data_IF_513647750704
#
_entry.id   IF_513647750704
#
_cell.length_a   1.000
_cell.length_b   1.000
_cell.length_c   1.000
_cell.angle_alpha   90.00
_cell.angle_beta   90.00
_cell.angle_gamma   90.00
#
_symmetry.space_group_name_H-M   'P 1'
#
loop_
_entity.id
_entity.type
_entity.pdbx_description
1 polymer ?
#
# COMPACT_ATOMS: atom_id res chain seq x y z
N UNK A 1 -15.29 33.09 41.43
CA UNK A 1 -13.79 33.53 41.25
C UNK A 1 -13.78 33.70 39.44
N UNK A 2 -13.08 35.38 39.46
CA UNK A 2 -13.22 35.60 37.88
C UNK A 2 -12.25 36.02 37.62
N UNK A 3 -11.62 35.57 36.87
CA UNK A 3 -10.22 36.50 36.19
C UNK A 3 -9.84 35.96 34.83
N UNK A 4 -10.26 37.11 34.26
CA UNK A 4 -10.00 38.93 33.39
C UNK A 4 -8.89 38.36 32.42
N UNK A 5 -9.71 38.44 31.40
CA UNK A 5 -8.39 38.33 29.83
C UNK A 5 -7.47 39.63 29.56
N UNK A 6 -6.24 40.00 29.78
CA UNK A 6 -5.81 41.16 29.57
C UNK A 6 -5.53 41.07 27.88
N UNK A 7 -6.26 42.27 27.16
CA UNK A 7 -5.63 42.43 25.77
C UNK A 7 -4.40 42.80 26.00
N UNK A 8 -3.35 43.14 24.87
CA UNK A 8 -2.28 43.75 24.11
C UNK A 8 -2.41 44.29 23.10
N UNK A 9 -1.63 45.65 22.59
CA UNK A 9 -2.04 46.38 21.81
C UNK A 9 -1.70 45.99 20.33
N UNK A 10 -2.15 46.41 19.29
CA UNK A 10 -2.34 46.67 17.65
C UNK A 10 -1.37 46.90 17.59
N UNK A 11 -0.31 46.33 16.09
CA UNK A 11 0.34 47.18 14.69
C UNK A 11 1.23 46.73 14.34
N UNK A 12 1.07 45.67 13.00
CA UNK A 12 1.44 46.44 11.54
C UNK A 12 1.29 45.15 10.62
N UNK A 13 0.91 45.66 9.69
CA UNK A 13 0.40 45.18 7.98
C UNK A 13 2.02 45.20 7.82
N UNK A 14 2.23 43.80 6.75
CA UNK A 14 2.94 43.91 6.00
C UNK A 14 2.87 43.00 4.83
N UNK A 15 2.48 43.54 3.50
CA UNK A 15 2.97 43.21 2.24
C UNK A 15 2.49 41.69 1.74
N UNK A 16 1.91 41.40 1.11
CA UNK A 16 1.35 40.35 0.17
C UNK A 16 2.29 40.52 -1.06
N UNK A 17 3.49 39.76 -1.11
CA UNK A 17 4.64 39.74 -2.21
C UNK A 17 4.13 38.21 -2.57
N UNK A 18 3.67 37.89 -4.14
CA UNK A 18 2.91 37.13 -4.61
C UNK A 18 4.20 36.74 -5.55
N UNK A 19 4.59 35.18 -5.45
CA UNK A 19 5.99 34.77 -6.38
C UNK A 19 4.68 34.57 -7.49
N UNK A 20 4.92 34.85 -8.35
CA UNK A 20 4.37 34.32 -10.06
C UNK A 20 5.81 33.98 -10.77
N UNK A 21 5.72 32.66 -10.36
CA UNK A 21 7.33 32.34 -11.24
C UNK A 21 6.32 31.66 -12.58
N UNK A 22 7.07 32.88 -13.72
CA UNK A 22 6.97 32.55 -15.47
C UNK A 22 8.10 31.93 -15.51
N UNK A 23 7.85 30.61 -16.81
CA UNK A 23 8.72 30.26 -17.89
C UNK A 23 9.00 28.58 -17.40
N UNK A 24 8.16 27.42 -17.70
CA UNK A 24 8.66 26.50 -18.03
C UNK A 24 8.55 25.93 -19.51
N UNK A 25 10.03 26.30 -20.18
CA UNK A 25 10.33 25.95 -21.37
C UNK A 25 10.06 24.87 -22.08
N UNK A 26 9.47 24.26 -22.79
CA UNK A 26 8.87 23.44 -23.52
C UNK A 26 9.94 21.98 -23.74
N UNK A 27 10.00 20.92 -23.43
CA UNK A 27 10.53 19.72 -24.17
C UNK A 27 9.54 18.79 -24.53
N UNK A 28 8.92 19.17 -26.10
CA UNK A 28 8.47 18.30 -26.44
C UNK A 28 9.12 16.67 -26.79
N UNK A 29 8.95 16.05 -26.13
CA UNK A 29 9.72 14.35 -26.99
C UNK A 29 8.72 14.46 -28.05
N UNK A 30 8.62 14.46 -29.24
CA UNK A 30 7.60 13.73 -30.51
C UNK A 30 7.90 12.68 -30.54
N UNK A 31 7.55 11.48 -30.20
CA UNK A 31 7.50 10.32 -31.04
C UNK A 31 6.37 9.83 -32.00
N UNK A 32 6.66 9.85 -33.18
CA UNK A 32 5.42 9.84 -34.42
C UNK A 32 6.25 8.30 -34.79
N UNK A 33 5.28 7.93 -34.81
CA UNK A 33 4.58 6.39 -35.55
C UNK A 33 3.43 6.10 -35.63
N UNK A 34 2.79 5.90 -36.90
CA UNK A 34 1.52 5.96 -36.61
C UNK A 34 0.77 4.54 -36.78
N UNK A 35 0.08 4.29 -36.89
CA UNK A 35 -1.47 3.53 -37.01
C UNK A 35 -0.78 2.35 -38.02
N UNK A 36 -1.36 0.82 -37.02
CA UNK A 36 -2.86 0.51 -37.18
C UNK A 36 -3.04 -0.60 -36.20
N UNK A 37 -3.94 -0.72 -36.03
CA UNK A 37 -4.91 -0.72 -34.59
C UNK A 37 -5.85 -2.27 -34.98
N UNK A 38 -5.38 -3.75 -35.01
CA UNK A 38 -6.61 -4.51 -34.62
C UNK A 38 -7.32 -4.21 -33.12
N UNK A 39 -8.75 -4.51 -32.83
CA UNK A 39 -9.41 -4.93 -31.53
C UNK A 39 -8.80 -5.73 -31.17
N UNK A 40 -8.68 -5.43 -29.59
CA UNK A 40 -8.56 -6.79 -28.89
C UNK A 40 -9.85 -6.66 -27.76
N UNK A 41 -10.39 -7.69 -27.51
CA UNK A 41 -11.06 -8.26 -26.04
C UNK A 41 -9.97 -8.11 -24.91
N UNK A 42 -10.83 -8.70 -23.64
CA UNK A 42 -9.52 -9.00 -22.88
C UNK A 42 -8.90 -10.32 -22.81
N UNK A 43 -7.17 -10.28 -23.10
CA UNK A 43 -6.22 -10.65 -22.31
C UNK A 43 -5.07 -9.62 -22.20
N UNK A 44 -5.11 -9.56 -21.67
CA UNK A 44 -3.84 -8.11 -20.36
C UNK A 44 -2.36 -9.13 -21.01
N UNK A 45 -1.90 -9.08 -21.96
CA UNK A 45 -0.71 -9.67 -22.48
C UNK A 45 0.50 -9.00 -21.88
N UNK A 46 1.02 -9.70 -20.54
CA UNK A 46 1.59 -9.58 -19.70
C UNK A 46 3.15 -9.16 -20.94
N UNK A 47 3.09 -9.67 -21.89
CA UNK A 47 4.34 -9.88 -22.66
C UNK A 47 4.60 -8.37 -23.60
N UNK A 48 3.52 -7.53 -23.70
CA UNK A 48 3.89 -5.99 -24.35
C UNK A 48 4.50 -4.79 -23.07
N UNK A 49 4.68 -4.80 -21.82
CA UNK A 49 5.39 -4.17 -21.53
C UNK A 49 6.88 -4.77 -21.03
N UNK A 50 7.30 -5.65 -21.93
CA UNK A 50 8.56 -6.28 -22.55
C UNK A 50 9.64 -5.29 -23.49
N UNK A 51 9.19 -4.82 -24.16
CA UNK A 51 9.41 -4.18 -25.55
C UNK A 51 9.76 -2.57 -25.64
N UNK A 52 9.74 -1.99 -24.13
CA UNK A 52 10.09 -0.92 -23.97
C UNK A 52 11.00 -0.74 -22.74
N UNK A 53 12.51 -0.98 -23.63
CA UNK A 53 13.67 -0.79 -22.57
C UNK A 53 14.04 0.28 -21.89
N UNK A 54 12.81 1.06 -21.14
CA UNK A 54 13.06 2.22 -20.23
C UNK A 54 13.43 1.42 -19.14
N UNK A 55 14.46 0.64 -18.57
CA UNK A 55 15.42 0.51 -17.70
C UNK A 55 14.56 1.91 -16.40
N UNK A 56 13.83 1.55 -15.91
CA UNK A 56 13.43 2.74 -14.47
C UNK A 56 14.82 3.40 -14.28
N UNK A 57 15.53 4.61 -15.22
CA UNK A 57 16.51 5.16 -13.72
C UNK A 57 16.46 5.61 -12.62
N UNK A 58 17.02 4.21 -11.69
CA UNK A 58 17.32 4.36 -10.36
C UNK A 58 16.82 6.14 -9.77
N UNK A 59 15.79 6.42 -9.36
CA UNK A 59 15.42 8.11 -9.37
C UNK A 59 15.89 8.01 -7.51
N UNK A 60 17.11 8.84 -7.59
CA UNK A 60 17.18 9.35 -6.03
C UNK A 60 16.06 9.86 -4.85
N UNK A 61 16.00 9.63 -4.06
CA UNK A 61 14.98 9.76 -3.14
C UNK A 61 13.30 9.49 -4.03
N UNK A 62 12.84 8.83 -3.72
CA UNK A 62 11.58 8.40 -4.19
C UNK A 62 10.75 8.30 -2.72
N UNK A 63 10.40 9.83 -2.35
CA UNK A 63 9.48 9.52 -1.30
C UNK A 63 7.90 9.59 -1.79
N UNK A 64 7.31 8.97 -0.73
CA UNK A 64 5.78 8.57 -1.21
C UNK A 64 5.14 8.65 0.30
N UNK A 65 3.64 9.73 0.17
CA UNK A 65 2.66 9.76 0.76
C UNK A 65 1.93 8.72 1.58
N UNK A 66 1.69 7.67 1.97
CA UNK A 66 1.07 6.32 2.80
C UNK A 66 -0.23 6.79 3.46
N UNK A 67 -1.43 7.09 2.71
CA UNK A 67 -2.40 7.77 3.69
C UNK A 67 -3.37 6.04 4.19
N UNK A 68 -3.75 5.73 5.33
CA UNK A 68 -4.25 4.69 6.30
C UNK A 68 -5.52 5.51 6.70
N UNK A 69 -6.76 4.47 5.90
CA UNK A 69 -8.26 5.35 6.25
C UNK A 69 -9.20 4.39 6.75
N UNK A 70 -8.91 4.06 7.75
CA UNK A 70 -10.11 2.95 8.81
C UNK A 70 -10.65 3.51 9.21
N UNK A 71 -11.80 3.12 9.64
CA UNK A 71 -13.11 3.45 10.41
C UNK A 71 -14.27 2.29 10.98
N UNK A 72 -15.09 3.14 11.29
CA UNK A 72 -16.44 1.95 11.75
C UNK A 72 -17.27 1.85 10.40
N UNK A 73 -17.50 0.66 10.06
CA UNK A 73 -18.20 0.26 8.82
C UNK A 73 -19.92 1.21 8.99
N UNK A 74 -20.09 1.22 7.85
CA UNK A 74 -21.35 2.30 7.68
C UNK A 74 -22.63 1.86 8.38
N UNK A 75 -23.59 2.17 8.69
CA UNK A 75 -24.68 1.75 9.46
C UNK A 75 -25.58 2.21 8.09
N UNK A 76 -26.78 1.36 8.18
CA UNK A 76 -27.56 1.17 7.18
C UNK A 76 -28.80 0.53 7.62
N UNK A 77 -29.87 1.10 7.83
CA UNK A 77 -31.60 1.03 8.22
C UNK A 77 -31.79 -0.32 8.20
N UNK A 78 -31.30 -1.26 7.26
CA UNK A 78 -32.38 -2.72 6.85
C UNK A 78 -31.04 -3.34 5.95
N UNK A 79 -31.25 -5.13 5.80
CA UNK A 79 -30.67 -5.39 4.81
C UNK A 79 -30.68 -5.18 3.54
N UNK A 80 -32.18 -4.60 3.07
CA UNK A 80 -31.89 -4.54 1.44
C UNK A 80 -31.73 -2.76 1.24
N UNK A 81 -30.61 -3.14 0.04
CA UNK A 81 -29.40 -2.33 0.03
C UNK A 81 -29.88 -1.49 -1.46
N UNK A 82 -30.40 -0.38 -1.39
CA UNK A 82 -30.63 0.41 -2.71
C UNK A 82 -29.65 1.50 -2.85
N UNK A 83 -30.29 2.50 -4.05
CA UNK A 83 -29.48 3.48 -4.33
C UNK A 83 -28.66 4.46 -3.30
N UNK A 84 -30.08 4.91 -2.39
CA UNK A 84 -30.00 5.63 -0.83
C UNK A 84 -28.81 4.98 0.29
N UNK A 85 -28.99 3.93 0.28
CA UNK A 85 -28.06 3.37 1.33
C UNK A 85 -26.69 2.85 0.54
N UNK A 86 -26.67 2.65 -0.83
CA UNK A 86 -24.85 2.95 -1.77
C UNK A 86 -24.81 4.66 -1.42
N UNK A 87 -25.28 6.11 -1.50
CA UNK A 87 -25.04 7.11 -1.06
C UNK A 87 -24.34 7.28 0.14
N UNK A 88 -25.41 6.21 1.31
CA UNK A 88 -24.50 6.50 2.67
C UNK A 88 -23.43 5.89 2.84
N UNK A 89 -22.88 4.72 2.05
CA UNK A 89 -21.89 4.41 2.02
C UNK A 89 -20.66 5.16 1.49
N UNK A 90 -20.81 5.47 0.64
CA UNK A 90 -19.73 7.26 -0.53
C UNK A 90 -19.63 7.89 0.52
N UNK A 91 -21.28 8.12 0.59
CA UNK A 91 -20.79 9.75 1.99
C UNK A 91 -19.53 9.48 2.67
N UNK A 92 -20.34 8.39 3.89
CA UNK A 92 -19.27 7.96 5.05
C UNK A 92 -17.70 7.69 4.72
N UNK A 93 -17.35 7.27 3.49
CA UNK A 93 -16.17 6.51 3.44
C UNK A 93 -15.16 7.83 2.42
N UNK A 94 -16.26 8.62 1.38
CA UNK A 94 -15.71 9.86 0.77
C UNK A 94 -15.24 10.85 1.71
N UNK A 95 -16.12 11.29 2.95
CA UNK A 95 -15.67 11.81 4.05
C UNK A 95 -14.59 11.71 5.04
N UNK A 96 -14.35 10.23 5.17
CA UNK A 96 -13.01 10.05 5.93
C UNK A 96 -11.75 10.01 4.80
N UNK A 97 -11.72 10.19 3.69
CA UNK A 97 -10.74 10.13 2.93
C UNK A 97 -10.58 11.45 2.44
N UNK A 98 -11.35 12.54 2.88
CA UNK A 98 -11.15 13.80 2.27
C UNK A 98 -10.72 14.25 3.61
N UNK A 99 -10.19 14.17 5.28
CA UNK A 99 -10.03 14.26 5.91
C UNK A 99 -7.87 14.16 5.74
N UNK A 100 -7.55 13.02 5.23
CA UNK A 100 -6.17 12.79 4.46
C UNK A 100 -5.92 13.42 3.56
N UNK A 101 -6.71 13.86 2.26
CA UNK A 101 -6.05 14.57 1.47
C UNK A 101 -5.73 16.34 1.38
N UNK A 102 -5.84 16.96 3.09
CA UNK A 102 -4.56 17.61 2.68
C UNK A 102 -2.82 17.16 2.72
N UNK A 103 -2.98 16.34 3.67
CA UNK A 103 -1.40 15.76 2.82
C UNK A 103 -1.06 15.33 1.90
N UNK A 104 -1.89 15.32 1.08
CA UNK A 104 -1.45 14.74 -0.27
C UNK A 104 -1.26 13.40 -0.80
N UNK A 105 -1.83 12.64 -0.52
CA UNK A 105 -1.15 10.98 -0.35
C UNK A 105 -0.90 11.23 -1.89
N UNK A 106 -0.09 10.27 -2.30
CA UNK A 106 0.33 9.37 -3.04
C UNK A 106 -1.09 7.85 -3.23
N UNK A 107 -0.80 7.02 -2.13
CA UNK A 107 -2.00 6.22 -2.15
C UNK A 107 -2.62 6.34 -1.03
N UNK A 108 -4.14 5.87 -0.47
CA UNK A 108 -4.80 5.99 0.22
C UNK A 108 -5.20 4.65 0.00
N UNK A 109 -4.97 3.90 1.68
CA UNK A 109 -5.18 2.37 1.83
C UNK A 109 -6.67 2.65 2.73
N UNK A 110 -7.56 1.69 2.25
CA UNK A 110 -8.89 1.08 3.33
C UNK A 110 -9.17 0.23 3.57
N UNK A 111 -9.54 -0.47 4.66
CA UNK A 111 -9.95 -1.44 5.04
C UNK A 111 -10.42 -2.44 4.55
N UNK A 112 -10.06 -4.21 4.57
CA UNK A 112 -10.84 -5.33 4.13
C UNK A 112 -12.46 -4.84 3.84
N UNK A 113 -12.71 -4.96 2.72
CA UNK A 113 -14.19 -4.65 2.37
C UNK A 113 -14.70 -3.51 2.75
N UNK A 114 -14.18 -2.46 3.55
CA UNK A 114 -14.44 -1.37 4.07
C UNK A 114 -16.11 -1.11 3.55
N UNK A 115 -16.77 -1.12 2.24
CA UNK A 115 -17.96 -0.77 1.90
C UNK A 115 -18.66 -1.65 2.18
N UNK A 116 -18.63 -2.66 2.77
CA UNK A 116 -19.78 -3.83 3.65
C UNK A 116 -20.31 -3.31 4.87
N UNK A 117 -21.66 -2.46 5.06
CA UNK A 117 -22.15 -1.90 5.84
C UNK A 117 -22.53 -3.30 7.34
N UNK A 118 -22.96 -2.12 8.19
CA UNK A 118 -23.16 -3.27 8.91
C UNK A 118 -25.41 -2.90 9.14
N UNK A 119 -25.73 -3.55 9.61
CA UNK A 119 -27.45 -3.59 9.69
C UNK A 119 -27.58 -2.88 11.27
N UNK A 120 -28.15 -1.65 11.33
CA UNK A 120 -28.06 -0.90 12.39
C UNK A 120 -29.42 -1.53 13.63
N UNK A 121 -30.28 -2.44 13.13
CA UNK A 121 -31.99 -3.44 13.34
C UNK A 121 -31.04 -4.22 14.67
N UNK A 122 -32.45 -4.43 15.64
CA UNK A 122 -32.57 -5.01 17.04
C UNK A 122 -31.62 -6.67 16.33
N UNK A 123 -31.60 -7.02 17.55
CA UNK A 123 -31.04 -6.96 19.15
C UNK A 123 -29.85 -6.57 18.59
N UNK A 124 -28.85 -6.36 17.57
CA UNK A 124 -27.51 -5.79 18.17
C UNK A 124 -26.94 -5.52 16.08
N UNK A 125 -26.46 -4.25 16.19
CA UNK A 125 -25.86 -4.47 14.72
C UNK A 125 -25.24 -5.81 14.17
N UNK A 126 -25.39 -5.98 13.28
CA UNK A 126 -24.39 -7.28 12.34
C UNK A 126 -24.08 -7.21 10.78
N UNK A 127 -23.11 -7.03 10.41
CA UNK A 127 -22.82 -7.09 9.25
C UNK A 127 -23.74 -8.41 8.23
N UNK A 128 -23.68 -7.62 6.88
CA UNK A 128 -24.52 -8.68 5.70
C UNK A 128 -23.97 -9.87 5.90
N UNK A 129 -24.36 -10.94 5.49
CA UNK A 129 -24.49 -12.12 5.26
C UNK A 129 -25.42 -13.28 4.77
N UNK A 130 -24.37 -14.39 3.97
CA UNK A 130 -25.45 -15.43 3.06
C UNK A 130 -26.43 -14.32 1.86
N UNK A 131 -27.38 -14.67 1.85
CA UNK A 131 -28.23 -14.08 0.62
C UNK A 131 -28.24 -12.43 1.27
N UNK A 132 -28.25 -12.05 2.10
CA UNK A 132 -27.89 -10.20 1.78
C UNK A 132 -26.95 -9.88 1.54
N UNK A 133 -25.74 -10.46 2.42
CA UNK A 133 -24.59 -10.09 1.45
C UNK A 133 -24.05 -10.68 -0.30
N UNK A 134 -24.59 -11.33 -0.82
CA UNK A 134 -24.96 -11.77 -2.36
C UNK A 134 -25.41 -10.68 -2.82
N UNK A 135 -26.56 -10.25 -2.69
CA UNK A 135 -27.42 -8.99 -2.84
C UNK A 135 -26.72 -8.09 -3.25
N UNK A 136 -26.18 -7.26 -2.03
CA UNK A 136 -25.57 -6.12 -1.79
C UNK A 136 -24.67 -6.08 -2.33
N UNK A 137 -23.90 -7.60 -2.74
CA UNK A 137 -22.47 -7.00 -4.01
C UNK A 137 -23.23 -6.97 -5.05
N UNK A 138 -24.42 -7.39 -5.83
CA UNK A 138 -24.75 -6.68 -6.86
C UNK A 138 -25.38 -5.55 -6.99
N UNK A 139 -25.97 -5.39 -5.91
CA UNK A 139 -26.65 -4.09 -5.75
C UNK A 139 -25.47 -3.00 -5.93
N UNK A 140 -25.23 -3.07 -4.85
CA UNK A 140 -23.56 -2.14 -5.30
C UNK A 140 -23.05 -1.84 -6.84
N UNK A 141 -22.73 -2.66 -7.23
CA UNK A 141 -22.00 -3.05 -8.71
C UNK A 141 -20.93 -1.98 -8.43
N UNK A 142 -20.47 -1.18 -9.31
CA UNK A 142 -19.52 -0.31 -9.46
C UNK A 142 -19.28 0.93 -8.38
N UNK A 143 -20.99 1.35 -7.45
CA UNK A 143 -21.13 2.39 -7.11
C UNK A 143 -20.27 3.21 -6.77
N UNK A 144 -19.83 2.71 -5.37
CA UNK A 144 -19.23 2.66 -4.71
C UNK A 144 -17.60 3.20 -5.13
N UNK A 145 -17.47 2.14 -6.13
CA UNK A 145 -15.57 2.37 -6.77
C UNK A 145 -16.03 3.79 -7.50
N UNK A 146 -16.81 3.75 -8.50
CA UNK A 146 -16.52 5.21 -9.43
C UNK A 146 -17.00 6.67 -8.66
N UNK A 147 -17.55 6.59 -7.68
CA UNK A 147 -17.29 7.65 -7.02
C UNK A 147 -15.92 7.76 -6.10
N UNK A 148 -15.28 6.42 -6.05
CA UNK A 148 -13.74 6.81 -5.49
C UNK A 148 -12.71 6.97 -6.81
N UNK A 149 -12.77 6.53 -7.84
CA UNK A 149 -12.44 7.04 -8.88
C UNK A 149 -12.65 8.83 -9.17
N UNK A 150 -13.58 9.06 -8.96
CA UNK A 150 -13.75 10.92 -8.91
C UNK A 150 -13.04 11.56 -7.50
N UNK A 151 -13.01 10.65 -7.16
CA UNK A 151 -11.45 11.43 -5.96
C UNK A 151 -10.39 11.38 -6.40
N UNK A 152 -9.71 9.90 -6.56
CA UNK A 152 -8.64 10.20 -7.17
C UNK A 152 -8.13 10.40 -8.55
N UNK A 153 -8.82 11.10 -9.44
CA UNK A 153 -8.80 11.86 -10.53
C UNK A 153 -8.56 13.39 -9.47
N UNK A 154 -9.79 13.77 -9.03
CA UNK A 154 -9.64 14.73 -8.17
C UNK A 154 -8.70 15.25 -7.96
N UNK A 155 -8.22 14.10 -6.93
CA UNK A 155 -6.96 14.66 -5.93
C UNK A 155 -5.19 14.12 -6.59
N UNK A 156 -5.34 13.69 -8.14
CA UNK A 156 -4.14 12.58 -8.73
C UNK A 156 -3.86 11.46 -7.48
N UNK A 157 -4.58 11.51 -6.75
CA UNK A 157 -3.95 10.13 -6.19
C UNK A 157 -4.62 8.62 -6.06
N UNK A 158 -3.75 7.80 -5.74
CA UNK A 158 -4.24 6.41 -6.01
C UNK A 158 -4.86 6.16 -5.19
N UNK A 159 -6.12 5.22 -5.05
CA UNK A 159 -7.05 4.86 -3.70
C UNK A 159 -6.90 3.63 -3.78
N UNK A 160 -7.10 2.29 -2.87
CA UNK A 160 -7.45 1.08 -3.13
C UNK A 160 -8.68 0.88 -2.74
N UNK A 161 -9.52 0.06 -3.54
CA UNK A 161 -10.84 -0.29 -3.08
C UNK A 161 -10.79 -1.70 -3.11
N UNK A 162 -10.61 -2.18 -1.36
CA UNK A 162 -10.69 -3.73 -1.12
C UNK A 162 -11.74 -4.23 -0.71
N UNK A 163 -12.66 -4.39 -1.75
CA UNK A 163 -14.72 -4.98 -1.57
C UNK A 163 -14.49 -6.70 -2.30
N UNK A 164 -15.43 -6.60 -2.02
CA UNK A 164 -15.76 -8.23 -3.42
C UNK A 164 -16.41 -7.89 -3.94
N UNK A 165 -15.68 -8.53 -5.14
CA UNK A 165 -15.84 -8.14 -6.55
C UNK A 165 -16.74 -9.48 -7.53
N UNK A 166 -17.65 -8.80 -8.74
CA UNK A 166 -17.91 -9.79 -9.23
C UNK A 166 -17.32 -10.00 -10.21
N UNK A 167 -16.56 -11.21 -10.89
CA UNK A 167 -15.52 -11.20 -12.13
C UNK A 167 -16.79 -11.26 -13.49
N UNK A 168 -15.94 -11.59 -14.58
CA UNK A 168 -16.63 -11.60 -15.50
C UNK A 168 -17.30 -13.31 -15.87
N UNK A 169 -16.72 -14.05 -15.45
CA UNK A 169 -17.35 -14.99 -15.06
C UNK A 169 -18.84 -15.18 -14.08
N UNK A 170 -18.80 -14.39 -13.33
CA UNK A 170 -20.03 -14.31 -12.12
C UNK A 170 -19.50 -14.68 -10.88
N UNK A 171 -18.38 -15.29 -10.93
CA UNK A 171 -17.30 -15.57 -9.61
C UNK A 171 -17.26 -14.34 -8.66
N UNK A 172 -17.27 -14.39 -7.39
CA UNK A 172 -17.44 -13.44 -6.41
C UNK A 172 -16.11 -13.91 -5.27
N UNK A 173 -15.09 -12.87 -5.16
CA UNK A 173 -14.23 -12.73 -4.85
C UNK A 173 -14.03 -12.07 -3.84
N UNK A 174 -12.91 -12.23 -2.70
CA UNK A 174 -12.62 -10.80 -1.86
C UNK A 174 -11.42 -9.93 -2.06
N UNK A 175 -11.68 -9.09 -2.99
CA UNK A 175 -10.39 -8.59 -4.34
C UNK A 175 -10.24 -7.20 -3.45
N UNK A 176 -8.46 -6.63 -3.70
CA UNK A 176 -8.03 -5.29 -3.67
C UNK A 176 -7.82 -4.86 -4.96
N UNK A 177 -8.71 -3.92 -5.45
CA UNK A 177 -8.46 -3.38 -6.26
C UNK A 177 -7.89 -2.10 -6.39
N UNK A 178 -6.72 -1.28 -7.52
CA UNK A 178 -5.96 -0.34 -7.10
C UNK A 178 -6.43 0.74 -8.09
N UNK A 179 -7.17 1.92 -8.11
CA UNK A 179 -7.61 2.83 -8.55
C UNK A 179 -6.75 3.64 -8.81
N UNK A 180 -6.45 3.69 -10.31
CA UNK A 180 -5.58 5.18 -10.66
C UNK A 180 -5.56 6.00 -10.85
N UNK A 181 -4.84 7.19 -10.45
CA UNK A 181 -4.39 9.22 -10.80
C UNK A 181 -5.65 9.46 -11.81
N UNK A 182 -5.86 8.00 -12.58
CA UNK A 182 -6.73 8.64 -13.53
C UNK A 182 -8.33 8.25 -13.60
N UNK A 183 -8.78 7.89 -12.47
CA UNK A 183 -9.72 6.55 -12.18
C UNK A 183 -9.77 5.49 -12.63
N UNK A 184 -8.85 4.82 -13.86
CA UNK A 184 -9.10 3.52 -13.96
C UNK A 184 -8.46 2.53 -13.12
N UNK A 185 -9.06 1.16 -12.94
CA UNK A 185 -8.60 0.15 -11.82
C UNK A 185 -7.37 -0.55 -12.95
N UNK A 186 -6.25 0.15 -12.24
CA UNK A 186 -4.87 -0.40 -12.69
C UNK A 186 -4.06 -1.79 -12.48
N UNK A 187 -4.77 -2.18 -11.13
CA UNK A 187 -4.34 -3.40 -10.41
C UNK A 187 -5.58 -4.27 -9.95
N UNK A 188 -5.24 -5.40 -9.82
CA UNK A 188 -6.46 -6.23 -8.78
C UNK A 188 -5.44 -7.62 -8.32
N UNK A 189 -6.17 -7.72 -6.72
CA UNK A 189 -5.17 -8.72 -6.05
C UNK A 189 -6.62 -9.34 -6.02
N UNK A 190 -6.73 -10.51 -5.74
CA UNK A 190 -7.65 -11.53 -5.34
C UNK A 190 -7.41 -12.39 -4.17
N UNK A 191 -7.92 -12.52 -2.64
CA UNK A 191 -7.43 -13.23 -1.68
C UNK A 191 -7.17 -14.84 -1.74
N UNK A 192 -5.82 -15.07 -2.05
CA UNK A 192 -5.63 -16.00 -2.45
C UNK A 192 -6.18 -17.49 -1.31
N UNK A 193 -6.38 -16.97 -0.02
CA UNK A 193 -6.83 -17.48 1.05
C UNK A 193 -7.73 -16.92 2.09
N UNK A 194 -9.02 -17.44 1.43
CA UNK A 194 -10.23 -17.13 1.63
C UNK A 194 -10.23 -17.49 3.31
N UNK A 195 -11.23 -17.21 4.04
CA UNK A 195 -11.83 -17.81 5.51
C UNK A 195 -12.73 -18.96 5.22
N UNK A 196 -12.51 -20.01 6.05
CA UNK A 196 -13.32 -21.03 5.55
C UNK A 196 -15.06 -20.19 5.20
N UNK A 197 -15.10 -19.48 6.68
CA UNK A 197 -16.55 -19.05 5.79
C UNK A 197 -16.81 -17.90 5.14
N UNK A 198 -15.84 -17.47 4.37
CA UNK A 198 -16.16 -17.06 3.27
C UNK A 198 -15.84 -17.89 2.09
N UNK A 199 -15.42 -18.66 2.10
CA UNK A 199 -15.60 -20.22 1.04
C UNK A 199 -16.82 -20.94 1.48
N UNK A 200 -17.57 -21.18 2.41
CA UNK A 200 -18.23 -22.14 2.82
C UNK A 200 -19.67 -21.24 2.13
N UNK A 201 -20.02 -19.55 1.79
CA UNK A 201 -20.68 -18.67 1.36
C UNK A 201 -20.26 -19.01 -0.29
N UNK A 202 -19.66 -18.31 -0.84
CA UNK A 202 -19.92 -17.82 -2.22
C UNK A 202 -18.42 -17.03 -2.46
N UNK A 203 -17.78 -16.79 -2.08
CA UNK A 203 -16.70 -16.84 -2.08
C UNK A 203 -15.33 -17.15 -2.67
N UNK A 204 -14.52 -17.11 -3.89
CA UNK A 204 -13.86 -18.21 -4.62
C UNK A 204 -12.57 -17.36 -4.04
N UNK A 205 -11.04 -18.40 -4.42
CA UNK A 205 -9.60 -18.06 -4.31
C UNK A 205 -9.52 -17.87 -5.04
N UNK A 206 -8.77 -16.57 -4.94
CA UNK A 206 -7.68 -15.94 -5.71
C UNK A 206 -6.14 -17.31 -5.89
N UNK A 207 -5.81 -16.96 -7.40
CA UNK A 207 -4.49 -17.88 -7.40
C UNK A 207 -3.03 -17.26 -8.00
N UNK A 208 -3.39 -15.21 -7.88
CA UNK A 208 -2.02 -14.90 -8.71
C UNK A 208 -1.84 -13.85 -7.32
N UNK A 209 -0.31 -13.84 -7.11
CA UNK A 209 -0.02 -12.28 -6.43
C UNK A 209 0.22 -11.17 -7.69
N UNK A 210 0.11 -10.38 -6.89
CA UNK A 210 -0.25 -8.72 -7.54
C UNK A 210 1.44 -8.34 -7.75
N UNK A 211 2.11 -7.82 -8.75
CA UNK A 211 2.60 -6.92 -8.96
C UNK A 211 2.79 -5.61 -9.40
N UNK A 212 2.01 -4.78 -9.40
CA UNK A 212 2.12 -3.85 -9.96
C UNK A 212 2.82 -2.57 -9.73
N UNK A 213 3.34 -2.19 -11.16
CA UNK A 213 3.77 -1.27 -11.36
C UNK A 213 3.34 0.28 -11.23
N UNK A 214 3.23 1.13 -10.15
CA UNK A 214 2.69 2.34 -10.08
C UNK A 214 3.91 3.24 -10.60
N UNK A 215 3.32 4.66 -10.35
CA UNK A 215 4.84 5.85 -10.88
C UNK A 215 5.37 5.91 -10.16
N UNK A 216 5.52 5.79 -8.71
CA UNK A 216 6.91 5.77 -7.88
C UNK A 216 7.62 4.32 -7.39
N UNK A 217 6.54 2.87 -7.66
CA UNK A 217 7.20 2.24 -6.94
C UNK A 217 6.33 0.74 -7.30
N UNK A 218 7.15 -0.54 -7.33
CA UNK A 218 6.66 -1.65 -7.36
C UNK A 218 5.30 -2.14 -5.98
N UNK A 219 4.36 -2.19 -6.20
CA UNK A 219 3.33 -2.32 -5.33
C UNK A 219 2.58 -4.17 -5.24
N UNK A 220 2.63 -4.65 -4.24
CA UNK A 220 1.82 -5.98 -3.76
C UNK A 220 1.04 -5.77 -2.97
N UNK A 221 0.12 -7.23 -2.49
CA UNK A 221 -0.61 -6.69 -1.26
C UNK A 221 -1.03 -8.51 -1.16
N UNK A 222 -1.60 -8.32 0.15
CA UNK A 222 -2.27 -9.37 1.10
C UNK A 222 -3.93 -9.09 1.46
N UNK A 223 -4.24 -9.68 1.45
CA UNK A 223 -5.51 -9.56 2.53
C UNK A 223 -5.46 -10.00 3.24
N UNK A 224 -5.81 -9.73 4.96
CA UNK A 224 -5.99 -10.03 6.04
C UNK A 224 -5.77 -11.53 6.25
N UNK A 225 -6.34 -12.71 6.17
CA UNK A 225 -6.11 -14.22 6.58
C UNK A 225 -4.79 -14.75 5.38
N UNK A 226 -4.41 -14.29 4.31
CA UNK A 226 -3.32 -14.76 3.78
C UNK A 226 -2.06 -14.31 4.43
N UNK A 227 -2.45 -13.53 5.68
CA UNK A 227 -1.44 -13.22 6.42
C UNK A 227 -0.34 -14.51 7.05
N UNK A 228 -1.66 -15.63 7.41
CA UNK A 228 -1.22 -16.26 7.98
C UNK A 228 -0.36 -17.25 7.36
N UNK A 229 -0.15 -17.77 6.02
CA UNK A 229 0.30 -18.56 5.17
C UNK A 229 1.99 -18.28 4.36
N UNK A 230 2.88 -18.78 4.90
CA UNK A 230 3.96 -18.55 4.29
C UNK A 230 4.18 -19.00 2.89
N UNK A 231 3.29 -19.87 2.34
CA UNK A 231 3.64 -19.82 1.08
C UNK A 231 2.91 -18.51 0.09
N UNK A 232 1.67 -18.03 0.67
CA UNK A 232 1.84 -16.60 0.22
C UNK A 232 2.44 -15.81 0.19
N UNK A 233 3.20 -15.18 1.67
CA UNK A 233 4.32 -14.65 2.09
C UNK A 233 5.49 -14.67 0.91
N UNK A 234 6.01 -15.68 0.52
CA UNK A 234 7.29 -16.43 -0.35
C UNK A 234 6.80 -15.96 -1.26
N UNK A 235 5.51 -16.26 -2.43
CA UNK A 235 5.07 -15.73 -4.14
C UNK A 235 4.88 -14.43 -3.84
N UNK A 236 4.83 -13.25 -2.56
CA UNK A 236 4.53 -12.56 -3.12
C UNK A 236 6.15 -11.20 -2.87
N UNK A 237 6.83 -12.43 -2.26
CA UNK A 237 8.83 -11.92 -1.54
C UNK A 237 9.45 -12.09 -3.51
N UNK A 238 8.72 -12.89 -4.01
CA UNK A 238 9.45 -13.60 -5.44
C UNK A 238 8.79 -12.37 -6.47
N UNK A 239 8.24 -11.43 -6.17
CA UNK A 239 7.35 -10.28 -7.18
C UNK A 239 8.50 -8.93 -6.78
N UNK A 240 8.89 -8.91 -5.77
CA UNK A 240 9.91 -7.89 -5.41
C UNK A 240 9.66 -6.97 -4.85
N UNK A 241 8.31 -6.53 -4.08
CA UNK A 241 7.60 -5.48 -4.43
C UNK A 241 8.11 -4.34 -3.35
N UNK A 242 8.31 -3.03 -3.20
CA UNK A 242 8.87 -2.06 -2.80
C UNK A 242 7.81 -1.69 -0.97
N UNK A 243 6.73 -1.81 -1.48
CA UNK A 243 5.09 -1.74 -0.74
C UNK A 243 4.52 -2.70 -0.75
N UNK A 244 4.06 -3.87 0.68
CA UNK A 244 3.20 -4.53 0.14
C UNK A 244 1.62 -3.74 1.32
N UNK A 245 0.34 -3.81 0.31
CA UNK A 245 -0.65 -3.51 0.90
C UNK A 245 -1.32 -4.45 1.78
N UNK A 246 -2.18 -4.29 2.94
CA UNK A 246 -2.65 -4.95 3.70
C UNK A 246 -4.23 -4.26 3.83
N UNK A 247 -4.91 -4.94 3.46
CA UNK A 247 -6.58 -4.13 3.91
C UNK A 247 -6.87 -5.10 5.01
N UNK A 248 -7.31 -4.98 6.14
CA UNK A 248 -7.49 -6.18 6.86
C UNK A 248 -8.60 -6.03 7.95
N UNK A 249 -9.19 -7.23 8.23
CA UNK A 249 -10.15 -7.32 9.48
C UNK A 249 -9.98 -7.77 11.04
N UNK A 250 -8.06 -7.89 10.52
CA UNK A 250 -7.49 -8.56 11.31
C UNK A 250 -6.13 -8.10 11.71
N UNK A 251 -5.97 -7.51 13.01
CA UNK A 251 -4.14 -7.33 13.01
C UNK A 251 -2.93 -7.33 12.49
N UNK A 252 -2.70 -8.61 12.62
CA UNK A 252 -1.83 -9.62 12.75
C UNK A 252 -0.51 -9.32 13.37
N UNK A 253 -0.27 -8.45 13.93
CA UNK A 253 0.74 -7.76 14.80
C UNK A 253 2.41 -8.17 14.48
N UNK A 254 3.05 -8.83 15.45
CA UNK A 254 4.28 -9.16 14.43
C UNK A 254 4.27 -10.17 13.13
N UNK A 255 3.68 -10.45 13.24
CA UNK A 255 3.69 -11.15 11.38
C UNK A 255 3.52 -10.06 10.08
N UNK A 256 3.12 -8.98 10.76
CA UNK A 256 3.52 -8.01 9.67
C UNK A 256 4.71 -7.16 9.64
N UNK A 257 5.61 -7.32 10.80
CA UNK A 257 6.85 -6.98 11.16
C UNK A 257 7.44 -8.57 10.15
N UNK A 258 6.89 -10.20 10.31
CA UNK A 258 7.82 -10.71 9.08
C UNK A 258 7.88 -10.85 7.82
N UNK A 259 6.46 -10.01 7.54
CA UNK A 259 5.89 -10.10 6.45
C UNK A 259 6.61 -9.05 5.26
N UNK A 260 7.41 -7.32 5.99
CA UNK A 260 8.18 -6.57 5.62
C UNK A 260 9.64 -6.47 5.56
N UNK A 261 9.93 -8.16 6.83
CA UNK A 261 11.61 -8.61 6.58
C UNK A 261 11.34 -9.46 5.29
N UNK A 262 10.97 -10.47 4.99
CA UNK A 262 10.82 -11.11 4.30
C UNK A 262 10.45 -10.91 2.88
N UNK A 263 9.55 -10.23 2.53
CA UNK A 263 9.82 -9.29 1.36
C UNK A 263 10.67 -8.06 0.98
N UNK A 264 11.31 -7.67 2.04
CA UNK A 264 12.41 -6.30 2.00
C UNK A 264 11.36 -5.60 1.39
N UNK A 265 10.43 -5.25 2.06
CA UNK A 265 9.13 -3.98 2.23
C UNK A 265 8.88 -3.07 2.60
N UNK A 266 8.60 -2.16 2.20
CA UNK A 266 7.39 -1.41 3.18
C UNK A 266 6.28 -2.14 3.34
N UNK A 267 5.55 -1.80 4.48
CA UNK A 267 4.15 -3.23 4.83
C UNK A 267 3.25 -1.63 5.22
N UNK A 268 1.85 -1.34 4.96
CA UNK A 268 0.79 -0.75 5.20
C UNK A 268 -0.32 -1.50 5.38
N UNK A 269 -0.19 -1.63 6.40
CA UNK A 269 -1.37 -2.51 7.20
C UNK A 269 -2.59 -1.18 7.61
N UNK A 270 -3.76 -1.39 6.83
CA UNK A 270 -5.05 0.04 6.84
C UNK A 270 -5.90 -1.55 7.86
N UNK A 271 -6.49 -1.68 8.76
CA UNK A 271 -7.27 -2.36 9.54
C UNK A 271 -8.50 -1.98 10.28
N UNK A 272 -9.04 -2.30 10.63
CA UNK A 272 -10.44 -2.52 11.31
C UNK A 272 -10.62 -1.18 13.08
N UNK A 273 -10.90 -0.78 13.47
CA UNK A 273 -11.07 -0.30 14.68
C UNK A 273 -11.82 -2.14 15.59
N UNK A 274 -11.36 -1.38 16.84
CA UNK A 274 -10.46 -1.00 17.60
C UNK A 274 -9.07 -1.30 17.55
N UNK A 275 -8.12 -2.06 16.39
CA UNK A 275 -6.97 -2.05 16.24
C UNK A 275 -6.66 -1.06 15.49
N UNK A 276 -5.01 -0.49 15.82
CA UNK A 276 -4.78 0.31 15.01
C UNK A 276 -3.80 -0.09 14.00
N UNK A 277 -4.11 0.78 12.48
CA UNK A 277 -3.58 0.40 11.11
C UNK A 277 -1.68 1.12 11.22
N UNK A 278 -1.29 0.54 10.70
CA UNK A 278 0.07 -0.22 10.97
C UNK A 278 1.34 0.37 9.98
N UNK A 279 2.43 1.56 9.48
CA UNK A 279 3.45 1.16 8.74
C UNK A 279 4.74 0.70 8.89
N UNK A 280 5.18 -0.12 8.98
CA UNK A 280 6.18 -1.20 8.57
C UNK A 280 7.57 -1.07 8.16
N UNK A 281 8.76 -1.08 7.98
CA UNK A 281 9.81 -0.27 7.52
C UNK A 281 10.55 -1.89 6.84
N UNK A 282 11.11 -1.95 6.03
CA UNK A 282 11.46 -3.43 5.29
C UNK A 282 12.74 -4.14 6.60
N UNK A 283 12.81 -3.71 7.71
CA UNK A 283 13.43 -4.19 8.77
C UNK A 283 12.84 -4.63 9.59
N UNK A 284 11.07 -4.67 9.63
CA UNK A 284 10.28 -5.42 10.26
C UNK A 284 9.99 -4.24 11.72
N UNK A 285 10.41 -2.76 11.52
CA UNK A 285 9.86 -1.94 12.63
C UNK A 285 8.95 -1.28 12.11
N UNK A 286 7.85 -0.97 13.14
CA UNK A 286 6.72 0.04 12.90
C UNK A 286 7.10 1.24 13.15
N UNK A 287 7.01 1.98 11.99
CA UNK A 287 7.48 3.46 11.75
C UNK A 287 6.47 4.50 12.14
N UNK A 288 4.82 4.21 11.94
CA UNK A 288 3.98 4.72 11.84
C UNK A 288 2.75 4.13 12.41
N UNK A 289 1.66 4.31 13.38
CA UNK A 289 0.76 3.42 13.55
C UNK A 289 -0.90 5.51 13.65
N UNK A 290 -1.85 4.46 13.23
CA UNK A 290 -3.11 5.15 14.03
C UNK A 290 -3.09 4.80 15.60
N UNK A 291 -4.08 5.67 16.03
CA UNK A 291 -4.46 5.81 17.70
C UNK A 291 -5.70 5.21 17.66
N UNK A 292 -6.19 4.85 18.84
CA UNK A 292 -7.33 4.48 19.65
C UNK A 292 -8.51 5.67 19.60
N UNK A 293 -7.74 6.96 19.26
CA UNK A 293 -9.16 7.90 19.40
C UNK A 293 -9.30 8.43 17.65
N UNK A 294 -8.01 8.10 16.53
CA UNK A 294 -8.17 8.38 15.36
C UNK A 294 -7.83 7.59 14.55
N UNK A 295 -8.53 7.20 13.80
CA UNK A 295 -7.92 5.78 12.36
C UNK A 295 -7.40 6.15 11.06
N UNK A 296 -7.13 7.47 11.36
CA UNK A 296 -5.93 8.19 10.09
C UNK A 296 -5.21 8.18 10.11
N UNK A 297 -4.07 7.88 9.30
CA UNK A 297 -2.63 8.46 9.50
C UNK A 297 -2.04 8.50 7.99
N UNK A 298 -1.49 9.59 7.96
CA UNK A 298 -0.36 10.09 6.77
C UNK A 298 0.96 9.62 6.93
N UNK A 299 1.35 9.29 6.65
CA UNK A 299 2.99 9.23 6.51
C UNK A 299 3.72 9.07 5.24
N UNK A 300 4.86 9.97 5.18
CA UNK A 300 5.97 9.89 4.09
C UNK A 300 7.02 8.64 3.94
N UNK A 301 7.09 7.30 3.41
CA UNK A 301 8.10 6.33 3.24
C UNK A 301 9.16 6.88 2.14
N UNK A 302 10.52 6.31 2.49
CA UNK A 302 11.17 6.85 0.92
C UNK A 302 11.72 5.14 0.67
N UNK A 303 11.07 5.01 -0.78
CA UNK A 303 11.15 3.91 -1.93
C UNK A 303 12.74 3.66 -2.15
N UNK A 304 13.69 4.77 -2.09
CA UNK A 304 15.14 4.41 -2.04
C UNK A 304 15.56 3.95 -1.56
N UNK A 305 15.61 2.88 -1.04
CA UNK A 305 16.66 2.38 -0.21
C UNK A 305 17.25 0.91 -0.54
N UNK A 306 18.19 0.23 0.32
CA UNK A 306 18.30 -0.87 0.38
C UNK A 306 18.13 -1.81 1.73
N UNK A 307 18.02 -2.86 1.65
CA UNK A 307 18.70 -4.12 3.28
C UNK A 307 19.87 -4.49 3.04
N UNK A 308 20.39 -4.32 3.96
CA UNK A 308 21.52 -4.88 4.58
C UNK A 308 21.87 -5.62 5.58
N UNK A 309 22.47 -6.68 5.67
CA UNK A 309 22.99 -7.51 6.20
C UNK A 309 23.76 -7.09 7.39
N UNK A 310 24.16 -6.83 8.69
CA UNK A 310 25.12 -6.30 8.93
C UNK A 310 26.25 -7.21 8.91
N UNK A 311 26.09 -7.88 9.33
CA UNK A 311 27.72 -9.21 9.12
C UNK A 311 28.31 -8.92 7.76
N UNK A 312 30.07 -8.99 8.17
CA UNK A 312 30.92 -8.63 7.16
C UNK A 312 30.55 -6.80 6.20
N UNK A 313 29.83 -6.00 6.40
CA UNK A 313 29.27 -4.60 5.75
C UNK A 313 29.16 -3.89 7.35
N UNK A 314 29.69 -4.28 8.33
CA UNK A 314 29.73 -2.86 9.05
C UNK A 314 30.99 -1.82 9.09
N UNK A 315 32.04 -2.54 8.99
CA UNK A 315 33.22 -1.04 8.42
C UNK A 315 33.20 -0.42 6.99
N UNK A 316 32.09 -1.56 6.01
CA UNK A 316 31.73 -0.66 4.69
C UNK A 316 30.22 0.49 5.02
N UNK A 317 29.98 0.28 5.86
CA UNK A 317 28.95 1.07 6.46
C UNK A 317 29.14 2.11 7.03
N UNK A 318 30.17 2.28 7.89
CA UNK A 318 30.57 3.05 8.80
C UNK A 318 31.41 4.10 7.46
N UNK A 319 32.13 3.96 6.79
CA UNK A 319 32.85 4.48 5.61
C UNK A 319 31.76 5.01 4.46
N UNK A 320 30.74 4.52 4.69
CA UNK A 320 29.93 4.71 3.40
C UNK A 320 29.25 6.37 4.55
N UNK A 321 28.75 5.76 5.83
CA UNK A 321 27.93 6.96 6.39
C UNK A 321 28.81 8.07 6.46
N UNK A 322 30.30 8.24 6.53
CA UNK A 322 31.27 8.79 7.48
C UNK A 322 31.38 9.77 5.45
N UNK A 323 31.43 9.22 4.36
CA UNK A 323 31.33 10.13 3.68
C UNK A 323 30.17 10.48 3.21
N UNK A 324 29.14 9.76 3.40
CA UNK A 324 27.91 10.60 3.20
C UNK A 324 27.22 11.28 3.35
N UNK A 325 27.54 11.27 5.24
CA UNK A 325 26.96 12.10 6.14
C UNK A 325 25.53 12.45 6.75
N UNK A 326 24.92 13.86 5.87
CA UNK A 326 23.29 13.51 6.48
C UNK A 326 22.19 12.46 5.04
N UNK A 327 22.96 12.70 3.85
CA UNK A 327 22.33 12.21 3.17
C UNK A 327 22.41 10.72 2.98
N UNK A 328 22.76 10.28 3.83
CA UNK A 328 22.55 8.55 3.75
C UNK A 328 21.61 8.83 5.18
N UNK A 329 20.68 7.90 5.33
CA UNK A 329 19.95 7.34 6.43
C UNK A 329 20.12 5.87 6.43
N UNK A 330 20.25 5.54 7.85
CA UNK A 330 20.92 3.69 7.99
C UNK A 330 19.97 3.66 9.10
N UNK A 331 18.89 3.29 9.38
CA UNK A 331 17.85 2.77 10.32
C UNK A 331 18.48 0.92 10.87
N UNK A 332 18.87 0.86 11.72
CA UNK A 332 18.87 -0.55 12.82
C UNK A 332 18.23 -0.50 13.59
N UNK A 333 17.20 -1.39 13.64
CA UNK A 333 16.44 -2.22 14.70
C UNK A 333 17.07 -2.77 16.21
N UNK A 334 18.69 -2.92 15.82
CA UNK A 334 19.16 -3.24 16.74
C UNK A 334 19.08 -4.80 17.18
N UNK A 335 17.84 -5.89 16.60
CA UNK A 335 17.29 -6.73 17.27
C UNK A 335 17.60 -7.93 15.89
N UNK A 336 17.33 -7.54 14.91
CA UNK A 336 17.34 -8.75 13.53
C UNK A 336 18.61 -8.83 12.85
N UNK A 337 19.69 -8.51 13.02
CA UNK A 337 21.04 -8.13 12.44
C UNK A 337 20.95 -7.51 11.02
N UNK A 338 19.90 -6.50 10.29
CA UNK A 338 20.15 -6.08 9.67
C UNK A 338 19.50 -4.64 9.38
N UNK A 339 20.15 -3.43 8.71
CA UNK A 339 19.43 -2.41 8.21
C UNK A 339 19.26 -2.04 7.58
N UNK A 340 18.01 -0.85 7.72
CA UNK A 340 17.68 -0.16 6.28
C UNK A 340 18.59 1.20 5.74
N UNK A 341 19.18 0.71 4.60
CA UNK A 341 19.49 2.16 3.97
C UNK A 341 19.09 2.95 3.26
N UNK A 342 18.90 4.56 3.32
CA UNK A 342 17.85 5.04 2.65
C UNK A 342 18.83 6.28 1.87
N UNK A 343 18.74 6.67 0.58
CA UNK A 343 19.44 7.81 0.14
C UNK A 343 18.01 8.68 0.40
N UNK A 344 18.87 10.29 0.82
CA UNK A 344 18.26 11.56 1.24
C UNK A 344 19.01 12.41 0.37
N UNK A 345 19.70 12.10 -0.78
CA UNK A 345 20.04 13.07 -1.71
C UNK A 345 19.65 13.01 -2.99
N UNK A 346 19.32 14.00 -3.41
CA UNK A 346 19.08 13.74 -5.15
C UNK A 346 20.02 13.52 -6.21
N UNK A 347 21.04 13.64 -5.81
CA UNK A 347 22.37 13.32 -6.66
C UNK A 347 22.69 12.09 -6.79
N UNK A 348 22.38 10.77 -5.57
CA UNK A 348 22.99 9.36 -5.67
C UNK A 348 21.66 8.47 -4.94
N UNK A 349 21.42 7.26 -5.45
CA UNK A 349 20.54 6.49 -5.42
C UNK A 349 21.22 5.24 -3.84
N UNK A 350 20.19 4.94 -3.24
CA UNK A 350 20.93 4.21 -2.05
C UNK A 350 21.62 3.03 -2.64
N UNK A 351 21.40 2.39 -3.91
CA UNK A 351 21.80 1.56 -4.62
C UNK A 351 23.22 2.05 -4.89
N UNK A 352 23.34 3.16 -5.60
CA UNK A 352 25.00 3.54 -5.97
C UNK A 352 25.63 3.55 -5.22
N UNK A 353 25.10 4.39 -3.46
CA UNK A 353 26.00 4.17 -2.79
C UNK A 353 26.66 2.85 -2.21
N UNK A 354 25.83 1.95 -2.02
CA UNK A 354 26.09 0.54 -1.56
C UNK A 354 27.34 -0.32 -2.26
N UNK A 355 26.94 -0.02 -3.81
CA UNK A 355 28.06 -0.13 -4.68
C UNK A 355 29.58 0.51 -4.62
N UNK A 356 29.81 1.85 -4.70
CA UNK A 356 30.48 2.41 -4.15
C UNK A 356 31.35 2.07 -3.23
N UNK A 357 30.86 0.95 -2.31
CA UNK A 357 31.49 0.82 -0.76
C UNK A 357 31.82 -0.68 -0.67
N UNK A 358 31.20 -1.01 -1.75
CA UNK A 358 31.53 -2.67 -2.04
C UNK A 358 30.16 -3.39 -0.79
N UNK A 359 29.58 -3.08 -0.68
CA UNK A 359 28.55 -3.37 0.60
C UNK A 359 27.70 -4.40 -0.39
N UNK A 360 27.47 -5.41 0.17
CA UNK A 360 26.59 -6.50 -0.09
C UNK A 360 25.04 -6.83 0.45
N UNK A 361 24.27 -6.80 -0.55
CA UNK A 361 22.83 -6.17 0.07
C UNK A 361 22.46 -7.57 0.57
N UNK A 362 21.04 -7.93 1.22
CA UNK A 362 20.65 -8.62 2.02
C UNK A 362 20.21 -9.70 1.47
N UNK A 363 19.90 -9.25 -0.08
CA UNK A 363 19.24 -11.12 -1.19
C UNK A 363 20.97 -11.45 -1.51
N UNK A 364 22.21 -10.50 -1.76
CA UNK A 364 23.31 -11.32 -1.78
C UNK A 364 23.48 -12.54 -0.87
N UNK A 365 23.62 -11.30 0.09
CA UNK A 365 24.04 -11.97 1.76
C UNK A 365 23.26 -13.79 2.09
N UNK A 366 22.31 -13.65 1.77
CA UNK A 366 21.75 -14.67 1.97
C UNK A 366 21.52 -16.00 0.90
N UNK A 367 22.19 -15.39 -0.39
CA UNK A 367 22.04 -16.14 -1.07
C UNK A 367 23.24 -17.28 -1.17
N UNK A 368 24.68 -16.21 -1.05
CA UNK A 368 25.69 -16.78 -0.81
C UNK A 368 25.33 -17.30 1.07
N UNK A 369 24.72 -17.18 1.82
CA UNK A 369 24.92 -18.54 2.87
C UNK A 369 24.16 -19.09 2.89
N UNK A 370 23.56 -19.65 1.88
CA UNK A 370 22.48 -20.39 1.55
C UNK A 370 22.79 -21.35 0.66
N UNK A 371 24.39 -21.04 -0.45
CA UNK A 371 24.68 -21.98 -1.55
C UNK A 371 25.14 -23.08 -1.19
N UNK A 372 25.48 -23.72 -0.32
CA UNK A 372 25.50 -24.90 0.17
C UNK A 372 24.61 -26.07 0.25
N UNK A 373 23.26 -25.67 0.52
CA UNK A 373 21.88 -25.90 0.35
C UNK A 373 21.36 -26.08 -0.79
N UNK A 374 22.23 -25.30 -2.21
CA UNK A 374 21.33 -25.94 -3.03
C UNK A 374 21.69 -27.66 -3.56
N UNK A 375 20.02 -27.91 -3.95
CA UNK A 375 19.92 -29.46 -3.90
C UNK A 375 19.90 -30.19 -2.72
N UNK A 376 20.12 -29.64 -1.24
CA UNK A 376 20.12 -29.99 -0.29
C UNK A 376 19.07 -30.24 0.25
N UNK A 377 18.36 -31.16 0.56
CA UNK A 377 16.91 -31.29 1.59
C UNK A 377 17.48 -31.14 3.09
N UNK A 378 17.24 -30.72 3.99
CA UNK A 378 16.96 -30.53 5.50
C UNK A 378 16.10 -31.17 6.19
N UNK A 379 16.93 -32.50 6.24
CA UNK A 379 16.99 -33.84 7.11
C UNK A 379 15.82 -33.28 8.66
N UNK A 380 14.81 -34.25 8.70
CA UNK A 380 14.54 -34.32 9.78
C UNK A 380 14.82 -35.14 10.79
N UNK A 381 15.46 -35.04 11.96
CA UNK A 381 16.43 -35.97 12.33
C UNK A 381 14.78 -36.93 13.65
N UNK A 382 14.44 -37.91 13.52
CA UNK A 382 13.38 -38.72 14.54
C UNK A 382 14.38 -38.97 15.18
N UNK A 383 13.76 -39.13 16.83
CA UNK A 383 14.29 -40.42 18.22
C UNK A 383 12.84 -40.94 18.42
#
# INVERSE_FOLDING_TARGET
MRYQLRHGPAARRADHTVYVNRGVHAQRATCATLLTLPRPGPRVDLAAQRMCGCQRRSAPVRNVTVSLVSGRATQIPSATVGPAELDLIVEHWTGRIAQVLPDRPDIVVLPEMFDRPQISAEPAPRFLRGQDLEAFIHAKGSHVRDALAGLAVAHHTYITYPSYRVADDGAIYNSLEIIGRDGAVVATYDKIVPTLGEMAGFIRPGHEVMAAELDFGRISAAICFDLNFAQVRAAVAKVKPELVLFPSAYHGGFVQSQWALDTRAYFAGCVYPPNRSTIVNPAGTEIASTSTYDFLLSHTINLDYVVVHLGYNEDKLARLKAAYGPDVLIEDPGLVGMVVLSSRTPERTAREMIEEFDIQDLDGYFADSTAHLEGVEIGVQEF
#
